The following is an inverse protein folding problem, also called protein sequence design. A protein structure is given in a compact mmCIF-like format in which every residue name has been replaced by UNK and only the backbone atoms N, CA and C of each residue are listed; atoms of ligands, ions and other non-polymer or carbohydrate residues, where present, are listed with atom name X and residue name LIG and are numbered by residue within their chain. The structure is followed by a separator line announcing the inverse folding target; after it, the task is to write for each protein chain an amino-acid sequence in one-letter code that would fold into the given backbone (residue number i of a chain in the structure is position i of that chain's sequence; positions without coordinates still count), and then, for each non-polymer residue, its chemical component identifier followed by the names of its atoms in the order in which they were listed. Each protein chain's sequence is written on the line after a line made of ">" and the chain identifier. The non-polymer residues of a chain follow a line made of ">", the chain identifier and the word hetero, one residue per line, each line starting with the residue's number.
data_IF_496486054626
#
_entry.id   IF_496486054626
#
_cell.length_a   1.000
_cell.length_b   1.000
_cell.length_c   1.000
_cell.angle_alpha   90.00
_cell.angle_beta   90.00
_cell.angle_gamma   90.00
#
_symmetry.space_group_name_H-M   'P 1'
#
loop_
_entity.id
_entity.type
_entity.pdbx_description
1 polymer ?
#
# COMPACT_ATOMS: atom_id res chain seq x y z
N UNK A 1 11.58 -10.54 5.57
CA UNK A 1 12.85 -9.84 6.71
C UNK A 1 12.24 -11.01 8.10
N UNK A 2 11.82 -11.85 8.24
CA UNK A 2 12.00 -12.96 8.98
C UNK A 2 12.18 -12.71 10.58
N UNK A 3 12.78 -13.64 10.61
CA UNK A 3 13.00 -13.83 12.42
C UNK A 3 14.39 -13.05 12.98
N UNK A 4 14.38 -11.98 13.92
CA UNK A 4 15.61 -10.93 14.12
C UNK A 4 16.76 -12.02 14.56
N UNK A 5 17.62 -11.71 13.90
CA UNK A 5 18.99 -12.41 14.27
C UNK A 5 20.19 -10.81 15.09
N UNK A 6 20.53 -10.73 16.40
CA UNK A 6 20.84 -10.03 17.22
C UNK A 6 22.30 -9.94 16.58
N UNK A 7 22.74 -10.86 16.56
CA UNK A 7 24.58 -10.67 15.96
C UNK A 7 24.49 -10.34 14.40
N UNK A 8 23.71 -10.62 13.40
CA UNK A 8 23.46 -10.14 12.34
C UNK A 8 23.02 -8.79 12.00
N UNK A 9 22.30 -7.77 13.14
CA UNK A 9 21.81 -6.71 13.14
C UNK A 9 22.46 -5.93 13.71
N UNK A 10 24.07 -6.26 14.85
CA UNK A 10 24.40 -5.29 15.38
C UNK A 10 25.77 -5.29 14.69
N UNK A 11 26.20 -6.65 13.95
CA UNK A 11 27.22 -6.48 12.75
C UNK A 11 26.94 -5.38 11.29
N UNK A 12 25.88 -5.66 11.15
CA UNK A 12 25.35 -4.89 9.98
C UNK A 12 25.76 -2.76 10.34
N UNK A 13 25.14 -2.99 11.46
CA UNK A 13 24.74 -1.36 12.46
C UNK A 13 26.39 -0.44 11.87
N UNK A 14 27.56 -1.77 12.35
CA UNK A 14 28.83 -1.18 12.92
C UNK A 14 29.43 -0.39 11.09
N UNK A 15 28.90 -0.98 10.74
CA UNK A 15 29.56 -0.65 8.64
C UNK A 15 28.07 0.33 8.28
N UNK A 16 27.16 0.38 8.58
CA UNK A 16 26.37 0.70 8.01
C UNK A 16 26.21 2.22 7.22
N UNK A 17 25.99 2.96 6.55
CA UNK A 17 26.47 4.03 6.28
C UNK A 17 25.04 4.57 6.08
N UNK A 18 24.74 5.79 6.68
CA UNK A 18 23.20 6.46 6.55
C UNK A 18 22.75 7.06 5.34
N UNK A 19 21.64 6.66 5.15
CA UNK A 19 20.90 7.17 4.23
C UNK A 19 20.41 8.78 3.91
N UNK A 20 19.97 9.16 2.84
CA UNK A 20 19.81 10.41 2.60
C UNK A 20 18.33 10.50 3.81
N UNK A 21 17.99 11.76 3.86
CA UNK A 21 17.09 12.66 4.05
C UNK A 21 15.73 12.02 4.19
N UNK A 22 14.62 11.63 4.87
CA UNK A 22 13.30 11.24 4.53
C UNK A 22 12.48 12.25 3.82
N UNK A 23 12.34 11.51 2.26
CA UNK A 23 11.22 12.76 1.43
C UNK A 23 10.11 11.90 1.15
N UNK A 24 8.91 12.25 0.85
CA UNK A 24 7.53 11.43 0.30
C UNK A 24 7.24 12.40 -0.83
N UNK A 25 6.57 11.43 -1.49
CA UNK A 25 5.19 11.99 -2.68
C UNK A 25 3.79 11.57 -2.42
N UNK A 26 2.97 12.17 -2.87
CA UNK A 26 1.53 11.63 -2.14
C UNK A 26 0.65 12.15 -3.42
N UNK A 27 -0.26 11.42 -3.90
CA UNK A 27 -1.32 11.91 -5.12
C UNK A 27 -2.82 11.10 -5.07
N UNK A 28 -3.58 12.27 -4.92
CA UNK A 28 -4.82 11.61 -4.92
C UNK A 28 -5.65 11.10 -6.28
N UNK A 29 -6.19 10.35 -6.22
CA UNK A 29 -7.37 9.86 -6.42
C UNK A 29 -9.03 10.62 -6.70
N UNK A 30 -9.64 11.50 -7.31
CA UNK A 30 -10.56 11.84 -6.62
C UNK A 30 -11.68 11.14 -7.93
N UNK A 31 -12.85 11.38 -7.06
CA UNK A 31 -14.78 11.11 -8.37
C UNK A 31 -14.35 10.09 -8.91
N UNK A 32 -13.71 9.30 -8.73
CA UNK A 32 -13.20 7.39 -9.17
C UNK A 32 -14.46 6.62 -9.28
N UNK A 33 -15.73 6.79 -8.41
CA UNK A 33 -17.51 6.29 -8.99
C UNK A 33 -17.03 5.39 -9.58
N UNK A 34 -16.31 4.34 -8.76
CA UNK A 34 -15.86 2.67 -9.35
C UNK A 34 -16.96 2.34 -8.43
N UNK A 35 -17.59 1.32 -9.04
CA UNK A 35 -18.51 -0.09 -8.22
C UNK A 35 -17.46 -1.11 -8.48
N UNK A 36 -17.03 -2.20 -7.13
CA UNK A 36 -16.45 -3.20 -6.89
C UNK A 36 -17.46 -4.60 -7.90
N UNK A 37 -16.58 -4.95 -8.75
CA UNK A 37 -17.61 -6.16 -9.03
C UNK A 37 -18.23 -7.37 -7.90
N UNK A 38 -19.13 -7.39 -7.77
CA UNK A 38 -19.99 -9.26 -7.14
C UNK A 38 -19.44 -10.52 -8.10
N UNK A 39 -18.62 -10.88 -7.36
CA UNK A 39 -18.34 -12.25 -7.99
C UNK A 39 -17.16 -12.54 -7.49
N UNK A 40 -16.63 -13.91 -7.43
CA UNK A 40 -15.15 -14.41 -6.55
C UNK A 40 -14.10 -14.17 -7.94
N UNK A 41 -14.58 -14.23 -9.04
CA UNK A 41 -13.62 -14.33 -10.66
C UNK A 41 -13.60 -12.78 -11.49
N UNK A 42 -13.97 -11.43 -10.75
CA UNK A 42 -13.95 -10.08 -10.91
C UNK A 42 -13.54 -9.07 -9.75
N UNK A 43 -12.70 -8.79 -10.36
CA UNK A 43 -12.19 -7.72 -9.74
C UNK A 43 -12.01 -6.11 -10.17
N UNK A 44 -12.01 -5.21 -9.16
CA UNK A 44 -11.50 -3.91 -9.47
C UNK A 44 -10.01 -3.67 -9.42
N UNK A 45 -9.37 -3.30 -10.45
CA UNK A 45 -7.96 -2.74 -10.90
C UNK A 45 -8.14 -1.39 -10.89
N UNK A 46 -7.34 -0.71 -10.33
CA UNK A 46 -7.12 0.73 -10.63
C UNK A 46 -5.56 1.09 -10.82
N UNK A 47 -5.02 1.62 -11.94
CA UNK A 47 -3.73 1.55 -12.62
C UNK A 47 -3.34 2.84 -11.74
N UNK A 48 -2.18 3.23 -11.37
CA UNK A 48 -1.81 4.77 -10.94
C UNK A 48 0.04 4.49 -11.76
N UNK A 49 0.36 5.75 -12.31
CA UNK A 49 1.47 5.51 -12.56
C UNK A 49 2.39 7.17 -12.51
N UNK A 50 3.43 6.95 -11.56
CA UNK A 50 4.20 7.97 -11.26
C UNK A 50 5.05 7.97 -12.39
N UNK A 51 5.54 9.11 -12.54
CA UNK A 51 6.23 9.52 -13.85
C UNK A 51 7.41 10.24 -12.79
N UNK A 52 8.54 10.13 -13.45
CA UNK A 52 9.83 10.76 -13.06
C UNK A 52 9.33 12.67 -13.15
N UNK A 53 8.45 13.05 -13.76
CA UNK A 53 8.23 14.32 -13.84
C UNK A 53 7.52 14.88 -12.98
N UNK A 54 7.02 13.87 -11.82
CA UNK A 54 6.10 14.04 -10.51
C UNK A 54 6.57 13.90 -9.18
N UNK A 55 7.98 13.15 -9.79
CA UNK A 55 8.76 13.06 -8.16
C UNK A 55 10.25 13.88 -8.28
N UNK A 56 10.36 14.91 -9.91
CA UNK A 56 11.49 15.88 -9.93
C UNK A 56 12.32 16.84 -8.77
N UNK A 57 13.43 16.89 -8.46
CA UNK A 57 13.29 17.54 -7.17
C UNK A 57 13.60 17.15 -5.93
N UNK A 58 12.42 15.91 -5.46
CA UNK A 58 12.15 15.54 -3.99
C UNK A 58 12.76 14.80 -4.01
N UNK A 59 14.40 14.02 -4.58
CA UNK A 59 15.27 13.41 -4.18
C UNK A 59 14.84 12.26 -3.55
N UNK A 60 13.83 11.67 -4.57
CA UNK A 60 13.09 9.84 -4.29
C UNK A 60 14.11 9.16 -5.08
N UNK A 61 14.61 8.49 -4.25
CA UNK A 61 15.88 7.58 -4.58
C UNK A 61 15.63 6.10 -4.54
N UNK A 62 15.09 5.97 -3.46
CA UNK A 62 15.19 4.58 -2.62
C UNK A 62 13.12 4.52 -2.00
N UNK A 63 12.29 3.63 -2.09
CA UNK A 63 11.02 3.63 -1.78
C UNK A 63 11.41 2.65 -0.30
N UNK A 64 11.13 2.96 0.73
CA UNK A 64 10.84 2.87 2.05
C UNK A 64 9.81 2.34 1.96
N UNK A 65 8.88 3.04 2.57
CA UNK A 65 7.16 2.63 2.98
C UNK A 65 6.09 3.68 1.84
N UNK A 66 5.10 2.52 1.52
CA UNK A 66 4.13 3.14 0.61
C UNK A 66 2.82 2.46 1.38
N UNK A 67 1.70 3.85 1.48
CA UNK A 67 0.85 3.90 2.31
C UNK A 67 -0.24 4.18 1.27
N UNK A 68 -1.68 3.00 1.04
CA UNK A 68 -2.92 3.86 0.31
C UNK A 68 -4.19 3.99 1.14
N UNK A 69 -4.26 5.38 1.62
CA UNK A 69 -5.48 5.79 1.75
C UNK A 69 -6.86 5.55 0.90
N UNK A 70 -7.93 5.15 1.22
CA UNK A 70 -9.13 5.01 0.39
C UNK A 70 -10.28 4.86 1.24
N UNK A 71 -11.41 5.42 0.65
CA UNK A 71 -12.76 5.68 0.70
C UNK A 71 -13.69 4.69 0.09
N UNK A 72 -14.05 3.70 0.37
CA UNK A 72 -15.00 2.72 0.04
C UNK A 72 -15.88 2.17 0.67
N UNK A 73 -17.56 2.21 0.29
CA UNK A 73 -18.38 1.68 0.76
C UNK A 73 -18.62 0.34 0.27
N UNK A 74 -19.06 -0.62 1.50
CA UNK A 74 -19.45 -2.33 1.33
C UNK A 74 -20.48 -2.92 2.39
N UNK A 75 -21.08 -3.31 1.85
CA UNK A 75 -22.35 -4.09 3.27
C UNK A 75 -21.53 -4.87 4.03
N UNK A 76 -20.60 -5.34 3.56
CA UNK A 76 -19.70 -6.34 4.43
C UNK A 76 -18.50 -6.46 4.20
N UNK A 77 -17.33 -5.40 4.90
CA UNK A 77 -16.15 -4.78 5.17
C UNK A 77 -15.53 -6.35 5.09
N UNK A 78 -15.46 -7.40 5.87
CA UNK A 78 -14.70 -8.40 5.89
C UNK A 78 -13.96 -9.17 4.28
N UNK A 79 -15.27 -8.92 3.39
CA UNK A 79 -15.14 -9.49 2.21
C UNK A 79 -14.48 -8.97 1.27
N UNK A 80 -14.33 -8.28 1.58
CA UNK A 80 -12.87 -6.90 1.12
C UNK A 80 -11.63 -7.33 1.35
N UNK A 81 -10.93 -7.84 -0.15
CA UNK A 81 -9.56 -7.84 -0.30
C UNK A 81 -9.00 -6.77 -1.19
N UNK A 82 -8.31 -6.21 -0.49
CA UNK A 82 -7.01 -5.33 -0.57
C UNK A 82 -5.50 -5.34 -1.20
N UNK A 83 -5.62 -5.18 -2.15
CA UNK A 83 -3.77 -5.59 -2.90
C UNK A 83 -2.97 -4.42 -3.17
N UNK A 84 -1.96 -4.20 -3.35
CA UNK A 84 -0.95 -3.03 -4.15
C UNK A 84 0.10 -4.32 -4.78
N UNK A 85 0.45 -4.02 -5.72
CA UNK A 85 1.09 -4.19 -6.55
C UNK A 85 2.25 -3.55 -7.66
N UNK A 86 3.68 -3.60 -6.95
CA UNK A 86 4.52 -2.60 -7.01
C UNK A 86 4.76 -2.69 -8.94
N UNK A 87 5.56 -1.78 -9.61
CA UNK A 87 6.07 -1.98 -10.94
C UNK A 87 6.89 -3.38 -10.88
N UNK A 88 7.52 -3.73 -10.18
CA UNK A 88 8.26 -4.49 -10.38
C UNK A 88 7.25 -5.68 -9.21
N UNK A 89 6.64 -5.98 -9.78
CA UNK A 89 5.19 -7.32 -9.40
C UNK A 89 5.23 -7.75 -7.75
N UNK A 90 5.87 -6.52 -7.06
CA UNK A 90 5.56 -7.41 -5.78
C UNK A 90 4.27 -6.85 -4.94
N UNK A 91 3.89 -8.04 -4.71
CA UNK A 91 2.13 -7.60 -4.06
C UNK A 91 2.28 -7.62 -2.41
N UNK A 92 1.21 -6.87 -2.04
CA UNK A 92 1.15 -6.51 -0.89
C UNK A 92 -0.46 -6.66 -0.35
N UNK A 93 -0.82 -7.51 0.85
CA UNK A 93 -1.76 -8.04 0.70
C UNK A 93 -2.44 -6.47 1.98
N UNK A 94 -2.81 -5.51 1.70
CA UNK A 94 -3.41 -4.14 3.16
C UNK A 94 -4.43 -4.68 3.69
N UNK A 95 -5.49 -5.40 3.01
CA UNK A 95 -6.48 -6.32 3.53
C UNK A 95 -7.18 -7.39 3.18
N UNK A 96 -6.81 -8.18 3.74
CA UNK A 96 -6.82 -10.10 3.81
C UNK A 96 -8.28 -9.95 4.11
N UNK A 97 -9.45 -10.91 3.87
CA UNK A 97 -10.61 -11.30 3.90
C UNK A 97 -10.62 -11.35 5.73
N UNK A 98 -11.63 -11.23 6.23
CA UNK A 98 -12.49 -11.07 7.85
C UNK A 98 -13.23 -11.95 8.39
N UNK A 99 -13.54 -12.84 7.98
CA UNK A 99 -14.70 -13.73 8.17
C UNK A 99 -15.71 -13.60 9.63
N UNK A 100 -14.84 -12.49 10.37
CA UNK A 100 -16.28 -12.49 11.54
C UNK A 100 -16.53 -10.67 11.44
N UNK A 101 -16.24 -10.37 10.20
CA UNK A 101 -15.85 -8.48 10.41
C UNK A 101 -17.32 -8.31 9.27
N UNK A 102 -18.55 -8.43 9.77
CA UNK A 102 -19.59 -8.18 9.05
C UNK A 102 -20.06 -6.49 9.31
N UNK A 103 -19.33 -5.62 9.37
CA UNK A 103 -19.27 -4.11 9.16
C UNK A 103 -19.90 -3.62 7.74
N UNK A 104 -21.12 -2.77 7.54
CA UNK A 104 -21.47 -2.00 6.44
C UNK A 104 -20.73 -0.74 6.38
N UNK A 105 -19.68 -0.42 7.56
CA UNK A 105 -19.44 1.15 7.40
C UNK A 105 -18.20 1.48 5.56
N UNK A 106 -17.51 -0.35 5.57
CA UNK A 106 -16.87 -0.38 4.21
C UNK A 106 -14.93 0.60 4.65
N UNK A 107 -14.39 1.08 4.28
CA UNK A 107 -12.89 2.03 4.59
C UNK A 107 -13.46 3.64 4.49
N UNK A 108 -13.23 4.48 5.48
CA UNK A 108 -13.46 5.76 5.50
C UNK A 108 -12.24 6.53 5.95
N UNK A 109 -11.41 7.15 4.83
CA UNK A 109 -10.20 7.86 4.56
C UNK A 109 -8.91 6.70 5.69
N UNK A 110 -9.61 5.77 5.01
CA UNK A 110 -8.54 4.65 5.61
C UNK A 110 -7.17 4.25 5.27
N UNK A 111 -5.87 4.77 6.30
CA UNK A 111 -4.70 4.24 5.46
C UNK A 111 -4.49 3.04 5.88
N UNK A 112 -3.94 2.00 4.77
CA UNK A 112 -2.69 0.92 4.98
C UNK A 112 -1.57 1.41 5.35
#
# INVERSE_FOLDING_TARGET
>A
FGLLNSWRLVNAARIWKTVPFLTSYSTTMSDLNLSVPKGKDTSLRVDHVVSEADILGLNLFILENVQLTLTMSHPCRGKIEVKLISPSGTESILAAPRPKDNSSDGFIDWTF
#
